data_IF_303653802280
#
_entry.id   IF_303653802280
#
_cell.length_a   1.000
_cell.length_b   1.000
_cell.length_c   1.000
_cell.angle_alpha   90.00
_cell.angle_beta   90.00
_cell.angle_gamma   90.00
#
_symmetry.space_group_name_H-M   'P 1'
#
loop_
_entity.id
_entity.type
_entity.pdbx_description
1 polymer ?
#
# COMPACT_ATOMS: atom_id res chain seq x y z
N UNK A 1 -16.27 11.35 -75.95
CA UNK A 1 -17.82 11.83 -75.51
C UNK A 1 -17.31 12.25 -74.07
N UNK A 2 -17.49 13.44 -73.79
CA UNK A 2 -16.75 13.99 -72.84
C UNK A 2 -18.11 13.66 -71.63
N UNK A 3 -17.74 13.74 -69.94
CA UNK A 3 -18.86 13.86 -69.29
C UNK A 3 -18.76 15.63 -68.93
N UNK A 4 -20.38 15.48 -68.30
CA UNK A 4 -21.18 16.94 -67.76
C UNK A 4 -20.77 17.27 -66.67
N UNK A 5 -20.10 19.00 -66.95
CA UNK A 5 -20.06 19.35 -65.15
C UNK A 5 -21.23 19.25 -64.36
N UNK A 6 -21.33 19.21 -63.20
CA UNK A 6 -22.71 19.76 -62.73
C UNK A 6 -22.06 20.43 -61.35
N UNK A 7 -22.29 21.87 -61.59
CA UNK A 7 -21.99 23.58 -61.13
C UNK A 7 -22.67 23.33 -59.69
N UNK A 8 -22.07 22.70 -57.97
CA UNK A 8 -23.10 22.94 -56.87
C UNK A 8 -22.74 24.51 -56.74
N UNK A 9 -23.82 25.07 -56.45
CA UNK A 9 -23.97 26.21 -55.78
C UNK A 9 -23.34 26.33 -54.40
N UNK A 10 -22.16 26.65 -53.43
CA UNK A 10 -22.36 27.03 -51.66
C UNK A 10 -23.49 28.09 -51.25
N UNK A 11 -24.20 27.36 -50.64
CA UNK A 11 -24.72 28.58 -49.69
C UNK A 11 -23.91 28.75 -48.65
N UNK A 12 -24.02 30.08 -48.39
CA UNK A 12 -23.42 30.52 -46.77
C UNK A 12 -24.10 30.23 -45.42
N UNK A 13 -24.01 29.79 -44.12
CA UNK A 13 -24.61 30.05 -43.46
C UNK A 13 -24.69 31.49 -42.66
N UNK A 14 -25.22 32.16 -42.45
CA UNK A 14 -25.21 33.46 -41.63
C UNK A 14 -25.02 33.13 -40.17
N UNK A 15 -23.89 34.18 -39.74
CA UNK A 15 -23.70 34.30 -38.48
C UNK A 15 -24.41 34.22 -37.39
N UNK A 16 -24.73 33.74 -36.08
CA UNK A 16 -25.49 33.81 -35.20
C UNK A 16 -24.63 33.96 -33.80
N UNK A 17 -24.57 35.11 -33.61
CA UNK A 17 -24.30 35.59 -32.32
C UNK A 17 -24.04 34.73 -31.52
N UNK A 18 -23.22 33.72 -30.77
CA UNK A 18 -23.22 32.80 -29.71
C UNK A 18 -22.37 33.60 -28.16
N UNK A 19 -23.71 34.24 -27.43
CA UNK A 19 -23.03 34.61 -26.16
C UNK A 19 -21.89 34.10 -25.51
N UNK A 20 -20.41 34.73 -25.13
CA UNK A 20 -19.84 33.81 -24.32
C UNK A 20 -20.07 33.72 -22.69
N UNK A 21 -20.36 32.51 -22.48
CA UNK A 21 -20.87 31.91 -21.04
C UNK A 21 -19.91 32.03 -20.56
N UNK A 22 -19.35 32.57 -19.60
CA UNK A 22 -17.84 32.29 -19.06
C UNK A 22 -18.49 30.90 -17.93
N UNK A 23 -17.51 29.99 -18.21
CA UNK A 23 -17.67 28.76 -17.78
C UNK A 23 -16.78 29.09 -16.38
N UNK A 24 -17.41 29.05 -14.90
CA UNK A 24 -16.58 28.94 -14.05
C UNK A 24 -15.89 27.44 -14.14
N UNK A 25 -14.80 28.02 -14.09
CA UNK A 25 -13.55 27.03 -13.81
C UNK A 25 -13.54 26.69 -12.13
N UNK A 26 -14.57 25.64 -12.14
CA UNK A 26 -14.46 24.87 -10.63
C UNK A 26 -13.04 24.07 -10.70
N UNK A 27 -12.29 24.90 -9.95
CA UNK A 27 -11.23 24.48 -9.44
C UNK A 27 -10.95 23.04 -8.71
N UNK A 28 -10.81 22.38 -9.70
CA UNK A 28 -10.58 20.99 -8.93
C UNK A 28 -9.58 21.01 -7.83
N UNK A 29 -10.49 20.37 -6.67
CA UNK A 29 -9.48 20.44 -5.89
C UNK A 29 -8.70 19.57 -5.33
N UNK A 30 -7.14 19.66 -6.51
CA UNK A 30 -6.18 18.42 -6.18
C UNK A 30 -5.79 18.24 -5.13
N UNK A 31 -6.67 17.42 -4.68
CA UNK A 31 -6.11 16.06 -3.52
C UNK A 31 -4.26 15.79 -3.77
N UNK A 32 -3.25 15.86 -2.98
CA UNK A 32 -2.05 15.95 -3.36
C UNK A 32 -1.94 14.21 -4.04
N UNK A 33 -1.37 13.75 -4.78
CA UNK A 33 -1.60 12.13 -4.57
C UNK A 33 -1.15 11.09 -3.34
N UNK A 34 -1.47 10.99 -2.40
CA UNK A 34 -1.22 9.84 -1.90
C UNK A 34 0.16 9.43 -2.28
N UNK A 35 1.24 10.14 -1.24
CA UNK A 35 2.41 8.88 -1.86
C UNK A 35 2.04 7.45 -1.44
N UNK A 36 2.59 6.31 -2.20
CA UNK A 36 1.91 5.04 -1.52
C UNK A 36 3.01 4.43 -1.06
N UNK A 37 2.60 4.17 0.31
CA UNK A 37 3.83 3.07 1.09
C UNK A 37 5.09 2.55 0.40
N UNK A 38 5.92 2.59 0.73
CA UNK A 38 7.56 1.86 -0.30
C UNK A 38 6.78 0.32 -0.58
N UNK A 39 6.30 -0.64 0.36
CA UNK A 39 6.25 -1.69 0.21
C UNK A 39 4.72 -2.30 -0.44
N UNK A 40 4.13 -1.16 -1.02
CA UNK A 40 3.41 -1.10 -2.46
C UNK A 40 3.44 -1.16 -3.85
N UNK A 41 4.89 -0.99 -3.44
CA UNK A 41 6.06 -0.88 -5.04
C UNK A 41 7.48 -1.83 -5.10
N UNK A 42 7.46 -2.45 -3.53
CA UNK A 42 8.65 -2.87 -3.64
C UNK A 42 8.70 -4.89 -3.66
N UNK A 43 7.82 -5.70 -3.03
CA UNK A 43 7.89 -7.22 -2.78
C UNK A 43 8.91 -7.39 -2.78
N UNK A 44 10.05 -7.61 -2.48
CA UNK A 44 11.22 -7.81 -2.26
C UNK A 44 11.53 -8.73 -1.11
N UNK A 45 11.03 -8.59 0.24
CA UNK A 45 11.32 -9.51 1.51
C UNK A 45 10.24 -10.76 0.66
N UNK A 46 8.78 -10.61 0.25
CA UNK A 46 8.04 -12.04 -0.03
C UNK A 46 8.59 -12.56 -1.03
N UNK A 47 9.67 -11.98 -1.43
CA UNK A 47 10.76 -12.92 -3.28
C UNK A 47 12.02 -13.45 -2.80
N UNK A 48 12.43 -13.18 -1.51
CA UNK A 48 13.61 -13.40 -0.64
C UNK A 48 13.65 -13.96 0.51
N UNK A 49 12.85 -14.22 1.12
CA UNK A 49 12.58 -14.84 2.55
C UNK A 49 11.61 -15.88 2.45
N UNK A 50 12.16 -16.88 3.28
CA UNK A 50 11.12 -17.74 3.59
C UNK A 50 10.63 -17.57 5.02
N UNK A 51 9.17 -18.19 4.82
CA UNK A 51 8.10 -17.46 5.74
C UNK A 51 7.77 -18.63 6.04
N UNK A 52 8.43 -18.68 7.39
CA UNK A 52 7.73 -19.91 8.35
C UNK A 52 7.27 -19.54 9.55
N UNK A 53 6.14 -20.43 9.84
CA UNK A 53 5.27 -19.57 11.34
C UNK A 53 4.61 -21.09 11.95
N UNK A 54 4.46 -20.68 13.23
CA UNK A 54 3.83 -21.55 13.57
C UNK A 54 2.75 -22.36 12.94
N UNK A 55 2.67 -23.67 13.31
CA UNK A 55 1.52 -24.24 12.58
C UNK A 55 -0.55 -23.91 12.80
N UNK A 56 -0.55 -23.50 14.14
CA UNK A 56 -1.77 -22.81 14.74
C UNK A 56 -2.59 -21.75 13.79
N UNK A 57 -1.34 -21.16 13.35
CA UNK A 57 -2.06 -19.67 12.56
C UNK A 57 -2.87 -20.29 11.36
N UNK A 58 -2.38 -21.49 11.15
CA UNK A 58 -3.39 -21.88 9.71
C UNK A 58 -4.18 -22.92 10.10
N UNK A 59 -4.74 -23.27 11.48
CA UNK A 59 -5.30 -24.19 11.71
C UNK A 59 -6.91 -23.49 12.17
N UNK A 60 -8.27 -23.36 11.86
CA UNK A 60 -9.05 -22.73 11.98
C UNK A 60 -9.73 -23.23 13.24
N UNK A 61 -9.77 -24.41 13.80
CA UNK A 61 -10.04 -25.33 15.26
C UNK A 61 -9.69 -24.22 16.78
N UNK A 62 -8.30 -23.82 16.41
CA UNK A 62 -7.65 -22.88 16.96
C UNK A 62 -7.42 -21.08 16.81
N UNK A 63 -8.44 -20.80 15.97
CA UNK A 63 -8.67 -19.72 15.41
C UNK A 63 -7.61 -18.97 14.33
N UNK A 64 -6.67 -19.79 13.68
CA UNK A 64 -5.65 -19.43 12.26
C UNK A 64 -6.40 -19.14 11.93
N UNK A 65 -5.72 -17.69 10.83
CA UNK A 65 -6.59 -17.40 9.80
C UNK A 65 -5.43 -17.41 8.28
N UNK A 66 -4.61 -17.86 8.48
CA UNK A 66 -3.61 -18.13 7.11
C UNK A 66 -4.44 -19.78 6.72
N UNK A 67 -4.47 -19.02 5.38
CA UNK A 67 -5.22 -20.01 4.28
C UNK A 67 -4.23 -21.39 4.33
N UNK A 68 -4.68 -22.60 4.63
CA UNK A 68 -3.73 -23.45 4.78
C UNK A 68 -3.65 -23.84 2.97
N UNK A 69 -4.50 -23.47 2.19
CA UNK A 69 -4.22 -24.21 0.88
C UNK A 69 -2.64 -23.38 0.25
N UNK A 70 -2.47 -22.27 0.73
CA UNK A 70 -1.09 -21.55 0.64
C UNK A 70 -0.04 -21.79 1.31
N UNK A 71 -0.36 -22.72 2.23
CA UNK A 71 0.90 -23.53 2.84
C UNK A 71 1.38 -24.83 3.06
N UNK A 72 2.54 -25.24 3.22
CA UNK A 72 2.97 -26.52 3.00
C UNK A 72 3.37 -26.58 4.87
N UNK A 73 3.33 -28.18 5.11
CA UNK A 73 4.46 -28.47 6.09
C UNK A 73 5.81 -28.30 6.11
N UNK A 74 6.65 -27.88 7.13
CA UNK A 74 7.70 -27.77 6.97
C UNK A 74 8.66 -28.49 8.21
N UNK A 75 8.34 -28.71 9.65
CA UNK A 75 8.54 -29.57 10.53
C UNK A 75 7.13 -29.69 11.16
N UNK A 76 7.99 -30.31 12.61
CA UNK A 76 6.81 -30.82 13.05
C UNK A 76 5.72 -30.02 13.99
N UNK A 77 5.83 -28.51 14.21
CA UNK A 77 5.33 -27.17 14.52
C UNK A 77 5.30 -26.33 13.74
N UNK A 78 5.82 -26.23 12.61
CA UNK A 78 5.69 -25.65 11.26
C UNK A 78 5.12 -25.70 10.25
N UNK A 79 4.36 -24.37 9.72
CA UNK A 79 4.36 -24.44 8.01
C UNK A 79 4.79 -23.60 7.52
N UNK A 80 4.73 -23.60 6.43
CA UNK A 80 5.70 -22.40 5.30
C UNK A 80 4.62 -22.07 4.27
N UNK A 81 5.22 -21.25 4.10
CA UNK A 81 4.20 -20.52 2.77
C UNK A 81 4.31 -21.15 1.99
N UNK A 82 3.89 -21.53 0.97
CA UNK A 82 4.23 -22.43 -0.38
C UNK A 82 4.86 -21.27 -1.17
N UNK A 83 6.02 -22.24 -2.17
CA UNK A 83 7.07 -21.07 -3.03
C UNK A 83 8.04 -20.62 -1.84
N UNK A 84 7.97 -19.89 -0.76
CA UNK A 84 8.79 -19.08 -0.11
C UNK A 84 9.96 -19.97 0.47
N UNK A 85 10.25 -21.67 0.72
CA UNK A 85 10.86 -22.28 0.45
C UNK A 85 12.00 -22.85 -0.60
N UNK A 86 11.84 -22.19 -1.64
CA UNK A 86 12.38 -22.73 -2.58
C UNK A 86 14.13 -22.13 -2.74
N UNK A 87 14.72 -22.67 -3.65
CA UNK A 87 16.21 -21.91 -4.12
C UNK A 87 16.17 -20.44 -4.34
N UNK A 88 14.98 -20.18 -5.18
CA UNK A 88 14.61 -18.70 -5.52
C UNK A 88 13.27 -18.48 -5.12
N UNK A 89 13.03 -18.35 -3.64
CA UNK A 89 12.19 -18.00 -2.89
C UNK A 89 10.96 -16.73 -3.51
N UNK A 90 9.67 -17.51 -3.05
CA UNK A 90 8.80 -16.36 -3.87
C UNK A 90 7.33 -16.57 -3.31
N UNK A 91 6.91 -15.95 -2.41
CA UNK A 91 6.01 -16.67 -1.50
C UNK A 91 4.66 -16.45 -2.69
N UNK A 92 3.86 -17.49 -2.69
CA UNK A 92 2.37 -18.04 -3.83
C UNK A 92 1.11 -16.70 -3.36
N UNK A 93 1.05 -16.04 -1.85
CA UNK A 93 0.43 -15.14 -2.07
C UNK A 93 1.16 -13.63 -2.74
N UNK A 94 2.16 -13.88 -3.25
CA UNK A 94 2.55 -11.85 -3.33
C UNK A 94 2.51 -12.35 -5.10
N UNK A 95 1.79 -11.54 -5.70
CA UNK A 95 1.03 -10.48 -6.79
C UNK A 95 2.38 -9.06 -7.13
N UNK A 96 3.58 -9.70 -7.69
CA UNK A 96 4.04 -8.40 -7.71
C UNK A 96 5.07 -8.24 -9.33
N UNK A 97 5.59 -7.64 -9.43
CA UNK A 97 6.38 -6.70 -10.11
C UNK A 97 7.64 -5.76 -9.77
N UNK A 98 8.87 -6.93 -8.96
CA UNK A 98 9.49 -6.47 -7.75
C UNK A 98 10.28 -4.85 -8.36
N UNK A 99 9.61 -3.95 -7.44
CA UNK A 99 10.17 -2.50 -7.81
C UNK A 99 9.64 -1.10 -8.64
N UNK A 100 8.40 -2.16 -8.96
CA UNK A 100 7.41 -1.45 -9.39
C UNK A 100 6.28 -1.46 -8.64
N UNK A 101 5.64 -2.36 -8.74
CA UNK A 101 4.23 -3.25 -8.08
C UNK A 101 4.19 -4.22 -7.23
N UNK A 102 4.25 -3.96 -5.94
CA UNK A 102 3.32 -5.08 -5.02
C UNK A 102 2.28 -5.30 -4.09
N UNK A 103 1.89 -6.82 -4.16
CA UNK A 103 0.46 -6.82 -3.43
C UNK A 103 0.41 -8.32 -2.68
N UNK A 104 0.72 -8.44 -1.05
CA UNK A 104 0.02 -9.54 -0.76
C UNK A 104 -1.54 -10.00 -0.80
N UNK A 105 -1.96 -10.95 -1.65
CA UNK A 105 -3.33 -11.45 -1.95
C UNK A 105 -3.91 -11.53 -0.58
N UNK A 106 -3.21 -11.88 0.71
CA UNK A 106 -3.80 -12.43 1.62
C UNK A 106 -3.50 -11.66 2.85
N UNK A 107 -3.18 -10.35 2.56
CA UNK A 107 -2.54 -9.24 3.62
C UNK A 107 -2.88 -9.31 4.94
N UNK A 108 -4.52 -9.35 5.12
CA UNK A 108 -5.39 -9.29 6.30
C UNK A 108 -5.04 -10.41 6.99
N UNK A 109 -5.04 -11.39 6.41
CA UNK A 109 -5.00 -12.57 7.26
C UNK A 109 -3.27 -13.21 6.94
N UNK A 110 -2.20 -12.54 6.69
CA UNK A 110 -0.90 -13.29 6.34
C UNK A 110 -0.53 -13.66 7.73
N UNK A 111 0.53 -14.52 8.37
CA UNK A 111 0.84 -14.86 8.98
C UNK A 111 2.20 -14.11 9.73
N UNK A 112 1.85 -14.34 11.11
CA UNK A 112 2.81 -13.46 11.71
C UNK A 112 4.43 -13.18 11.89
N UNK A 113 4.90 -13.76 11.19
CA UNK A 113 6.29 -13.51 10.38
C UNK A 113 6.15 -12.21 9.41
N UNK A 114 5.28 -12.01 8.76
CA UNK A 114 5.02 -11.14 7.62
C UNK A 114 4.22 -9.81 8.44
N UNK A 115 3.59 -10.25 9.54
CA UNK A 115 3.56 -8.56 10.38
C UNK A 115 4.78 -7.70 10.87
N UNK A 116 5.51 -8.58 11.52
CA UNK A 116 6.98 -8.35 12.45
C UNK A 116 8.02 -7.38 11.20
N UNK A 117 7.93 -8.02 10.03
CA UNK A 117 8.94 -7.35 9.07
C UNK A 117 8.68 -5.61 8.87
N UNK A 118 8.62 -5.02 9.58
CA UNK A 118 9.09 -3.50 9.28
C UNK A 118 9.91 -3.11 8.16
N UNK A 119 9.23 -2.11 7.36
CA UNK A 119 10.10 -1.27 6.24
C UNK A 119 11.49 -0.85 6.32
N UNK A 120 12.88 -0.47 5.92
CA UNK A 120 13.48 0.42 6.79
C UNK A 120 13.35 1.55 6.77
N UNK A 121 13.34 2.39 7.86
CA UNK A 121 13.18 3.64 8.88
C UNK A 121 11.34 4.15 9.04
N UNK A 122 10.59 2.96 8.83
CA UNK A 122 8.94 2.97 8.70
C UNK A 122 8.43 3.74 10.10
N UNK A 123 9.44 3.12 11.25
CA UNK A 123 9.37 3.71 12.52
C UNK A 123 10.82 4.57 13.25
N UNK A 124 11.35 5.15 12.14
CA UNK A 124 12.49 5.47 12.37
C UNK A 124 13.97 5.26 12.86
N UNK A 125 13.75 3.88 12.44
CA UNK A 125 14.68 2.97 12.58
C UNK A 125 15.43 1.86 11.40
N UNK A 126 16.47 1.44 10.96
CA UNK A 126 17.12 0.72 9.79
C UNK A 126 16.61 -0.67 10.17
N UNK A 127 15.77 -0.92 8.90
CA UNK A 127 15.63 -2.72 8.77
C UNK A 127 16.95 -3.51 8.40
N UNK A 128 17.56 -4.42 8.67
CA UNK A 128 18.41 -4.94 8.38
C UNK A 128 17.77 -5.91 7.23
N UNK A 129 16.74 -6.60 7.66
CA UNK A 129 15.80 -7.68 6.67
C UNK A 129 15.40 -6.87 5.65
N UNK A 130 14.51 -6.00 5.62
CA UNK A 130 14.27 -4.99 4.42
C UNK A 130 15.49 -4.77 3.30
N UNK A 131 16.69 -4.19 3.97
CA UNK A 131 17.83 -3.57 3.26
C UNK A 131 18.24 -4.99 2.65
N UNK A 132 18.21 -6.10 3.35
CA UNK A 132 18.69 -7.45 2.75
C UNK A 132 18.53 -7.55 1.71
N UNK A 133 17.22 -7.83 1.28
CA UNK A 133 15.75 -7.74 0.55
C UNK A 133 15.91 -7.11 -0.74
N UNK A 134 15.74 -6.07 -0.20
CA UNK A 134 16.15 -4.86 -1.41
C UNK A 134 17.15 -4.75 -2.57
N UNK A 135 18.14 -5.07 -1.51
CA UNK A 135 19.64 -5.03 -2.45
C UNK A 135 19.71 -6.59 -2.80
N UNK A 136 19.51 -7.37 -2.76
CA UNK A 136 19.24 -8.60 -3.33
C UNK A 136 18.61 -8.71 -4.76
N UNK A 137 17.22 -7.69 -4.74
CA UNK A 137 16.67 -7.64 -5.76
C UNK A 137 16.87 -6.67 -6.58
N UNK A 138 18.11 -5.98 -6.52
CA UNK A 138 18.64 -4.85 -7.10
C UNK A 138 18.22 -3.32 -6.81
N UNK A 139 17.64 -3.28 -5.65
CA UNK A 139 16.56 -2.18 -5.35
C UNK A 139 17.24 -1.30 -4.26
N UNK A 140 17.80 -0.12 -4.61
CA UNK A 140 18.56 0.80 -3.06
C UNK A 140 17.56 0.36 -1.69
N UNK A 141 18.62 0.39 -0.75
CA UNK A 141 17.90 0.07 0.83
C UNK A 141 17.25 1.70 1.18
N UNK A 142 15.62 1.59 1.22
CA UNK A 142 15.67 2.71 2.34
C UNK A 142 16.04 3.74 3.07
N UNK A 143 16.08 4.90 3.17
CA UNK A 143 16.35 6.30 3.84
C UNK A 143 14.93 6.64 4.71
N UNK A 144 15.22 7.33 5.41
CA UNK A 144 14.45 8.35 6.29
C UNK A 144 13.56 9.24 5.32
N UNK A 145 14.22 9.51 4.20
CA UNK A 145 13.82 10.83 3.37
C UNK A 145 12.80 9.77 2.57
N UNK A 146 12.53 8.56 2.75
CA UNK A 146 11.39 8.07 1.70
C UNK A 146 10.21 7.74 2.51
N UNK A 147 10.19 8.40 3.88
CA UNK A 147 9.00 8.41 4.39
C UNK A 147 8.84 9.91 5.05
N UNK A 148 9.03 11.21 4.36
CA UNK A 148 9.33 12.40 4.70
C UNK A 148 7.75 12.82 4.09
N UNK A 149 6.83 12.44 2.81
CA UNK A 149 5.49 12.57 2.89
C UNK A 149 4.72 12.08 3.99
N UNK A 150 4.55 11.52 5.11
CA UNK A 150 4.07 10.65 6.21
C UNK A 150 4.17 12.39 7.11
N UNK A 151 5.07 13.07 7.14
CA UNK A 151 5.51 14.45 7.86
C UNK A 151 4.87 15.52 7.39
N UNK A 152 4.45 15.55 6.13
CA UNK A 152 3.78 16.08 5.19
C UNK A 152 2.40 16.12 5.31
N UNK A 153 1.88 14.97 5.34
CA UNK A 153 0.61 14.92 5.27
C UNK A 153 0.32 15.05 6.95
N UNK A 154 0.97 14.75 7.94
CA UNK A 154 0.61 15.06 9.55
C UNK A 154 0.22 16.67 9.12
N UNK A 155 1.23 17.58 8.83
CA UNK A 155 0.93 18.97 8.85
C UNK A 155 -0.50 19.32 7.99
N UNK A 156 -0.36 19.11 6.86
CA UNK A 156 -1.86 19.31 6.28
C UNK A 156 -3.20 19.02 7.10
N UNK A 157 -2.66 18.10 8.19
CA UNK A 157 -4.05 17.55 8.91
C UNK A 157 -4.69 19.32 9.96
N UNK A 158 -4.15 19.96 9.83
CA UNK A 158 -4.28 20.87 11.25
C UNK A 158 -4.70 21.99 10.14
N UNK A 159 -6.14 21.89 9.91
CA UNK A 159 -6.93 22.95 9.64
C UNK A 159 -8.66 22.13 10.14
N UNK A 160 -9.06 22.54 11.20
CA UNK A 160 -10.32 22.05 11.84
C UNK A 160 -10.95 23.61 11.09
N UNK A 161 -11.98 23.85 10.35
CA UNK A 161 -12.71 24.97 10.27
C UNK A 161 -14.06 24.91 10.42
N UNK A 162 -14.09 24.20 11.64
CA UNK A 162 -15.20 24.61 12.71
C UNK A 162 -14.67 24.19 13.69
N UNK A 163 -13.91 25.41 14.21
CA UNK A 163 -14.20 25.67 15.98
C UNK A 163 -15.63 25.30 16.88
N UNK A 164 -15.33 24.05 17.07
CA UNK A 164 -16.61 23.67 18.01
C UNK A 164 -15.09 22.97 18.83
N UNK A 165 -14.92 23.81 19.59
CA UNK A 165 -14.36 23.37 21.37
C UNK A 165 -15.14 22.97 22.00
N UNK A 166 -15.78 21.89 22.20
CA UNK A 166 -17.04 21.22 23.19
C UNK A 166 -15.60 20.81 24.65
N UNK A 167 -16.05 21.67 25.56
CA UNK A 167 -15.52 21.93 27.03
C UNK A 167 -15.51 20.51 27.70
N UNK A 168 -16.07 19.41 26.93
CA UNK A 168 -16.50 18.29 27.48
C UNK A 168 -16.03 16.72 27.16
N UNK A 169 -15.05 17.17 26.53
CA UNK A 169 -14.04 15.58 26.36
C UNK A 169 -13.55 15.51 27.02
N UNK A 170 -13.99 15.21 28.45
CA UNK A 170 -12.78 14.96 29.71
C UNK A 170 -12.02 13.30 29.09
N UNK A 171 -10.73 13.50 29.41
CA UNK A 171 -9.71 12.31 28.56
C UNK A 171 -10.46 10.92 29.17
N UNK A 172 -10.67 9.76 28.53
CA UNK A 172 -10.53 8.68 28.48
C UNK A 172 -8.77 8.23 28.65
N UNK A 173 -8.04 8.88 30.07
CA UNK A 173 -6.74 7.79 30.05
C UNK A 173 -6.47 6.16 29.79
N UNK A 174 -5.82 5.61 28.98
CA UNK A 174 -5.75 4.36 29.21
C UNK A 174 -5.24 4.15 30.78
N UNK A 175 -6.08 2.83 31.02
CA UNK A 175 -5.90 2.45 32.74
C UNK A 175 -4.23 1.94 32.23
N UNK A 176 -3.66 2.34 33.41
CA UNK A 176 -1.94 2.04 34.25
C UNK A 176 -1.85 1.09 34.28
N UNK A 177 -1.19 0.21 33.45
CA UNK A 177 -0.30 -1.02 33.61
C UNK A 177 0.22 -1.18 34.76
N UNK A 178 -0.42 -2.82 35.28
CA UNK A 178 0.04 -3.20 36.99
C UNK A 178 1.65 -3.21 37.20
N UNK A 179 2.44 -2.92 38.21
CA UNK A 179 3.41 -2.90 38.40
C UNK A 179 3.92 -4.66 38.25
N UNK A 180 5.35 -4.69 37.64
CA UNK A 180 5.90 -6.26 37.62
C UNK A 180 6.00 -6.57 38.97
N UNK A 181 5.73 -7.95 38.58
CA UNK A 181 5.55 -8.88 40.11
C UNK A 181 6.76 -9.31 40.24
N UNK A 182 7.57 -9.09 41.18
CA UNK A 182 8.80 -9.62 41.45
C UNK A 182 8.74 -11.56 42.16
N UNK A 183 9.66 -12.09 41.20
CA UNK A 183 9.50 -13.42 41.66
C UNK A 183 10.70 -13.49 42.72
#
# INVERSE_FOLDING_TARGET
MPPSTATRTVREPSARSSTCRLAESRAAHHRPARVPHPCLSCGACCAHFRISFHWSEAEPALGGVVPQALTEPLRTHERVMRGSSQAKPRCIALDADIGRYSRCTIHPVRPQPCRDVAASYEFGEPSRQCDIARVAHGLPALTAADWAWREAAANDGEGNPDGNDNPNDGGNAPPALPPPIAA
#
